data_IF_445088406328
#
_entry.id   IF_445088406328
#
_cell.length_a   1.000
_cell.length_b   1.000
_cell.length_c   1.000
_cell.angle_alpha   90.00
_cell.angle_beta   90.00
_cell.angle_gamma   90.00
#
_symmetry.space_group_name_H-M   'P 1'
#
loop_
_entity.id
_entity.type
_entity.pdbx_description
1 polymer ?
#
# COMPACT_ATOMS: atom_id res chain seq x y z
N UNK A 1 -0.36 0.14 1.70
CA UNK A 1 0.82 -0.86 1.77
C UNK A 1 0.38 -1.90 0.99
N UNK A 2 0.94 -3.09 0.27
CA UNK A 2 0.66 -3.93 -0.24
C UNK A 2 1.24 -5.24 0.14
N UNK A 3 0.26 -6.11 1.18
CA UNK A 3 1.15 -6.97 1.90
C UNK A 3 1.12 -8.58 1.82
N UNK A 4 2.25 -8.70 1.63
CA UNK A 4 2.26 -10.13 1.44
C UNK A 4 3.05 -10.73 -0.08
N UNK A 5 4.56 -9.34 -0.04
CA UNK A 5 5.19 -9.46 -1.47
C UNK A 5 4.63 -9.24 -2.91
N UNK A 6 4.24 -8.52 -2.91
CA UNK A 6 3.04 -7.75 -4.46
C UNK A 6 4.08 -8.23 -5.37
N UNK A 7 3.71 -9.30 -6.56
CA UNK A 7 4.67 -9.37 -7.61
C UNK A 7 4.93 -8.39 -8.58
N UNK A 8 6.13 -7.93 -8.75
CA UNK A 8 6.15 -6.74 -9.28
C UNK A 8 6.18 -6.59 -11.25
N UNK A 9 6.71 -8.36 -11.29
CA UNK A 9 6.31 -8.73 -12.51
C UNK A 9 5.30 -9.07 -13.14
N UNK A 10 4.41 -9.49 -12.36
CA UNK A 10 2.92 -8.97 -12.60
C UNK A 10 2.00 -7.99 -12.77
N UNK A 11 2.51 -7.07 -12.12
CA UNK A 11 2.12 -5.76 -12.00
C UNK A 11 2.35 -5.06 -13.28
N UNK A 12 3.75 -4.81 -13.56
CA UNK A 12 4.74 -4.36 -14.18
C UNK A 12 5.16 -5.46 -15.63
N UNK A 13 4.39 -5.93 -16.18
CA UNK A 13 5.14 -6.92 -17.31
C UNK A 13 6.32 -6.66 -18.26
N UNK A 14 7.37 -6.55 -18.02
CA UNK A 14 8.61 -6.41 -18.77
C UNK A 14 8.85 -7.79 -20.17
N UNK A 15 7.82 -6.56 -20.91
CA UNK A 15 8.08 -7.04 -22.23
C UNK A 15 9.07 -6.90 -23.09
N UNK A 16 10.13 -6.11 -22.59
CA UNK A 16 11.31 -5.74 -23.21
C UNK A 16 12.72 -6.83 -23.37
N UNK A 17 12.22 -7.45 -22.15
CA UNK A 17 13.11 -8.85 -21.80
C UNK A 17 12.84 -9.84 -22.45
N UNK A 18 13.25 -10.83 -23.36
CA UNK A 18 13.29 -11.76 -24.48
C UNK A 18 13.49 -13.13 -23.25
N UNK A 19 13.57 -13.05 -21.77
CA UNK A 19 13.50 -14.04 -21.39
C UNK A 19 12.07 -14.20 -20.47
N UNK A 20 11.73 -12.67 -20.49
CA UNK A 20 9.94 -12.62 -19.88
C UNK A 20 9.08 -13.35 -19.89
N UNK A 21 8.93 -13.73 -21.11
CA UNK A 21 7.43 -14.97 -21.43
C UNK A 21 7.94 -16.34 -21.22
N UNK A 22 9.07 -16.49 -21.42
CA UNK A 22 10.02 -17.71 -21.31
C UNK A 22 9.70 -18.19 -19.76
N UNK A 23 10.35 -17.74 -18.91
CA UNK A 23 10.59 -17.41 -17.24
C UNK A 23 8.56 -17.70 -16.75
N UNK A 24 8.17 -16.97 -17.41
CA UNK A 24 6.42 -16.93 -16.69
C UNK A 24 5.35 -17.46 -17.78
N UNK A 25 5.73 -18.57 -18.85
CA UNK A 25 4.83 -19.03 -19.42
C UNK A 25 3.67 -19.24 -18.91
N UNK A 26 3.77 -19.94 -17.60
CA UNK A 26 2.31 -20.19 -16.87
C UNK A 26 1.75 -19.67 -16.36
N UNK A 27 2.34 -17.97 -15.78
CA UNK A 27 1.57 -17.00 -15.05
C UNK A 27 1.72 -15.47 -16.12
N UNK A 28 1.65 -15.88 -17.17
CA UNK A 28 1.94 -14.96 -18.59
C UNK A 28 0.27 -14.43 -18.34
N UNK A 29 0.25 -12.99 -18.92
CA UNK A 29 -1.18 -12.65 -19.34
C UNK A 29 -1.24 -12.55 -20.24
N UNK A 30 -2.24 -12.56 -20.69
CA UNK A 30 -3.24 -12.90 -22.30
C UNK A 30 -3.36 -11.61 -22.68
N UNK A 31 -3.36 -10.08 -21.35
CA UNK A 31 -3.64 -8.72 -21.88
C UNK A 31 -2.91 -7.99 -21.47
N UNK A 32 -2.58 -7.02 -21.87
CA UNK A 32 -1.60 -5.94 -21.05
C UNK A 32 -2.31 -4.89 -21.51
N UNK A 33 -2.11 -3.30 -20.73
CA UNK A 33 -1.79 -2.53 -20.94
C UNK A 33 -0.40 -1.47 -21.08
N UNK A 34 0.16 -0.96 -22.35
CA UNK A 34 0.89 -0.20 -22.87
C UNK A 34 1.23 0.53 -21.98
N UNK A 35 2.61 0.70 -21.47
CA UNK A 35 3.38 1.60 -20.73
C UNK A 35 4.51 2.24 -21.49
N UNK A 36 5.30 1.82 -21.86
CA UNK A 36 6.74 2.07 -22.29
C UNK A 36 6.75 1.08 -23.38
N UNK A 37 8.21 1.18 -24.75
CA UNK A 37 8.58 0.07 -25.22
C UNK A 37 8.56 -0.81 -24.74
N UNK A 38 9.26 -0.93 -23.16
CA UNK A 38 9.67 -2.13 -22.84
C UNK A 38 8.68 -2.56 -21.95
N UNK A 39 7.59 -1.96 -21.19
CA UNK A 39 6.95 -2.36 -20.20
C UNK A 39 5.62 -1.90 -19.84
N UNK A 40 4.98 -2.99 -19.78
CA UNK A 40 3.45 -2.82 -20.00
C UNK A 40 2.50 -2.83 -18.23
N UNK A 41 1.31 -2.93 -18.47
CA UNK A 41 1.01 -2.61 -17.19
C UNK A 41 -0.16 -3.85 -16.72
N UNK A 42 -0.61 -4.38 -15.85
CA UNK A 42 -1.39 -5.37 -15.54
C UNK A 42 -2.78 -4.85 -15.34
N UNK A 43 -3.55 -5.55 -16.22
CA UNK A 43 -5.18 -4.81 -16.90
C UNK A 43 -6.06 -4.62 -15.83
N UNK A 44 -5.88 -5.15 -14.95
CA UNK A 44 -6.75 -4.53 -13.40
C UNK A 44 -6.39 -3.11 -12.89
N UNK A 45 -5.05 -2.32 -13.22
CA UNK A 45 -4.85 -1.32 -13.03
C UNK A 45 -5.39 -0.04 -13.77
N UNK A 46 -6.60 -0.19 -13.83
CA UNK A 46 -7.14 0.97 -15.30
C UNK A 46 -7.19 2.29 -14.86
N UNK A 47 -7.66 2.70 -13.23
CA UNK A 47 -7.34 4.21 -13.16
C UNK A 47 -5.71 4.36 -13.31
N UNK A 48 -4.97 3.70 -12.65
CA UNK A 48 -3.71 3.99 -12.54
C UNK A 48 -3.32 3.92 -14.33
N UNK A 49 -3.56 3.41 -14.85
CA UNK A 49 -3.49 3.78 -17.06
C UNK A 49 -3.82 5.20 -16.91
N UNK A 50 -5.13 5.19 -16.51
CA UNK A 50 -6.06 6.56 -16.62
C UNK A 50 -5.17 7.44 -16.23
N UNK A 51 -4.37 7.22 -15.33
CA UNK A 51 -3.86 8.59 -14.75
C UNK A 51 -1.88 8.56 -15.41
N UNK A 52 -1.89 7.82 -15.94
CA UNK A 52 -0.32 7.41 -16.28
C UNK A 52 -1.06 8.48 -17.93
N UNK A 53 -1.82 8.12 -18.46
CA UNK A 53 -1.89 9.09 -19.75
C UNK A 53 -2.19 10.19 -19.82
N UNK A 54 -2.18 10.82 -18.18
CA UNK A 54 -2.15 12.22 -18.05
C UNK A 54 -1.30 12.77 -17.30
N UNK A 55 -0.19 11.98 -16.96
CA UNK A 55 1.19 11.86 -16.49
C UNK A 55 1.24 12.33 -14.93
N UNK A 56 0.13 11.68 -14.52
CA UNK A 56 0.16 11.80 -12.94
C UNK A 56 0.13 9.93 -12.44
N UNK A 57 0.81 9.31 -13.35
CA UNK A 57 1.28 8.29 -12.77
C UNK A 57 2.79 8.17 -12.95
N UNK A 58 3.25 7.06 -12.21
CA UNK A 58 4.55 6.39 -12.61
C UNK A 58 4.96 5.44 -11.79
N UNK A 59 5.87 4.34 -12.05
CA UNK A 59 6.59 3.26 -11.59
C UNK A 59 8.08 3.35 -11.54
N UNK A 60 8.10 2.72 -10.09
CA UNK A 60 10.19 2.16 -10.35
C UNK A 60 10.12 0.83 -10.15
N UNK A 61 10.90 -0.11 -11.12
CA UNK A 61 10.76 -0.82 -11.48
C UNK A 61 12.11 -1.64 -10.43
N UNK A 62 12.46 -2.61 -10.73
CA UNK A 62 13.55 -4.19 -9.83
C UNK A 62 13.81 -3.41 -8.55
N UNK A 63 13.02 -2.44 -7.89
CA UNK A 63 13.36 -2.30 -6.23
C UNK A 63 12.91 -3.57 -5.13
N UNK A 64 13.30 -3.15 -4.20
CA UNK A 64 13.12 -3.49 -2.79
C UNK A 64 13.96 -3.16 -1.85
N UNK A 65 13.52 -2.91 -0.70
CA UNK A 65 14.44 -2.83 0.53
C UNK A 65 15.53 -4.01 1.04
N UNK A 66 16.64 -3.19 1.47
CA UNK A 66 18.20 -4.24 1.91
C UNK A 66 17.76 -5.42 2.82
N UNK A 67 16.99 -6.02 2.18
CA UNK A 67 16.21 -7.11 3.29
C UNK A 67 16.34 -8.73 2.73
N UNK A 68 16.61 -9.73 2.50
CA UNK A 68 16.81 -10.68 1.83
C UNK A 68 16.85 -12.21 2.52
N UNK A 69 15.86 -11.94 3.77
CA UNK A 69 15.41 -13.50 4.61
C UNK A 69 14.14 -13.59 4.40
N UNK A 70 13.31 -12.92 3.08
CA UNK A 70 11.87 -13.37 2.88
C UNK A 70 11.24 -13.52 4.07
N UNK A 71 10.91 -12.95 5.49
CA UNK A 71 9.75 -13.52 6.17
C UNK A 71 9.08 -12.20 6.35
N UNK A 72 7.72 -11.91 6.00
CA UNK A 72 6.70 -11.39 5.58
C UNK A 72 6.73 -10.49 7.23
N UNK A 73 6.99 -10.61 8.32
CA UNK A 73 6.60 -9.98 9.85
C UNK A 73 8.28 -8.79 9.81
N UNK A 74 9.63 -9.71 9.37
CA UNK A 74 10.88 -9.01 9.29
C UNK A 74 11.08 -7.99 8.38
N UNK A 75 9.87 -8.34 7.27
CA UNK A 75 10.07 -7.57 5.80
C UNK A 75 9.24 -6.57 6.12
N UNK A 76 8.21 -6.40 6.31
CA UNK A 76 7.24 -5.52 6.83
C UNK A 76 7.85 -4.44 8.04
N UNK A 77 8.30 -5.31 9.35
CA UNK A 77 9.17 -3.89 10.23
C UNK A 77 10.00 -2.98 9.85
N UNK A 78 10.96 -3.49 8.70
CA UNK A 78 11.95 -2.84 8.13
C UNK A 78 11.47 -2.21 7.33
N UNK A 79 10.26 -1.76 6.18
CA UNK A 79 10.06 -1.68 5.34
C UNK A 79 9.47 -0.39 6.43
N UNK A 80 8.46 -0.61 7.56
CA UNK A 80 7.92 0.51 7.96
C UNK A 80 8.68 1.39 8.69
N UNK A 81 9.67 0.89 9.34
CA UNK A 81 10.41 1.26 10.53
C UNK A 81 11.97 1.96 9.70
N UNK A 82 12.10 1.21 7.91
CA UNK A 82 13.05 1.99 7.34
C UNK A 82 14.32 1.66 8.24
N UNK A 83 14.50 0.59 9.35
CA UNK A 83 15.54 0.00 10.07
C UNK A 83 16.39 -0.71 9.44
N UNK A 84 17.21 -1.29 10.20
CA UNK A 84 18.33 -2.42 9.79
C UNK A 84 17.85 -3.78 10.08
N UNK A 85 17.80 -3.66 11.15
CA UNK A 85 17.82 -4.97 12.11
C UNK A 85 16.26 -4.80 12.18
N UNK A 86 15.77 -6.21 12.18
CA UNK A 86 13.86 -5.73 12.84
C UNK A 86 13.79 -5.51 14.10
N UNK A 87 12.64 -5.09 14.62
CA UNK A 87 11.79 -5.10 15.62
C UNK A 87 12.78 -3.85 16.39
N UNK A 88 14.27 -3.83 15.82
CA UNK A 88 14.67 -2.66 17.01
C UNK A 88 14.43 -1.02 16.87
N UNK A 89 14.37 -0.90 16.06
CA UNK A 89 13.06 0.64 15.72
C UNK A 89 12.20 0.46 15.97
N UNK A 90 11.19 0.94 17.46
CA UNK A 90 10.26 0.74 17.44
C UNK A 90 8.76 2.03 16.76
N UNK A 91 9.37 3.32 16.06
CA UNK A 91 9.01 4.27 15.31
C UNK A 91 9.20 3.68 13.57
N UNK A 92 7.82 4.54 13.10
CA UNK A 92 7.90 4.33 11.12
C UNK A 92 8.92 5.31 11.13
N UNK A 93 10.02 5.27 9.70
CA UNK A 93 10.05 6.25 9.14
C UNK A 93 9.73 7.22 8.11
N UNK A 94 8.13 7.37 8.68
CA UNK A 94 6.97 8.47 7.65
C UNK A 94 6.24 9.07 9.30
N UNK A 95 6.31 8.36 10.32
CA UNK A 95 5.91 9.17 11.22
C UNK A 95 6.95 10.42 11.53
N UNK A 96 8.39 9.72 11.71
CA UNK A 96 9.64 10.39 12.24
C UNK A 96 9.87 11.52 11.05
N UNK A 97 9.31 11.39 9.94
CA UNK A 97 9.21 12.61 8.57
C UNK A 97 8.02 13.44 9.12
N UNK A 98 7.03 13.14 9.60
CA UNK A 98 5.55 13.69 10.32
C UNK A 98 5.90 14.46 11.30
N UNK A 99 7.11 14.05 12.03
CA UNK A 99 6.98 14.53 13.18
C UNK A 99 8.08 16.06 13.08
N UNK A 100 9.16 15.67 11.88
CA UNK A 100 9.42 16.85 11.49
C UNK A 100 9.00 18.12 10.77
N UNK A 101 8.51 17.43 10.17
CA UNK A 101 7.19 18.16 9.07
C UNK A 101 6.23 18.71 10.24
N UNK A 102 6.25 18.67 11.48
CA UNK A 102 5.52 19.52 12.55
C UNK A 102 3.46 19.18 11.84
N UNK A 103 3.68 17.98 11.66
CA UNK A 103 2.24 17.17 10.85
C UNK A 103 1.66 16.24 12.10
N UNK A 104 1.76 16.71 13.96
CA UNK A 104 1.38 15.98 14.77
C UNK A 104 -0.22 15.93 14.71
N UNK A 105 -0.62 14.77 14.85
CA UNK A 105 -2.25 14.70 14.51
C UNK A 105 -2.68 14.79 13.28
N UNK A 106 -1.81 14.42 12.21
CA UNK A 106 -2.49 14.36 10.75
C UNK A 106 -1.85 13.28 9.73
N UNK A 107 -1.57 12.29 10.87
CA UNK A 107 -1.76 10.53 10.07
C UNK A 107 -3.27 10.31 10.43
N UNK A 108 -3.90 9.21 9.65
CA UNK A 108 -4.69 9.00 9.78
C UNK A 108 -4.40 7.44 8.96
N UNK A 109 -4.81 6.41 9.59
CA UNK A 109 -4.94 4.64 9.26
C UNK A 109 -6.12 4.35 9.00
N UNK A 110 -6.38 3.55 7.48
CA UNK A 110 -7.88 3.19 7.39
C UNK A 110 -8.19 1.99 7.50
N UNK A 111 -9.15 1.56 8.44
CA UNK A 111 -9.52 -0.14 8.06
C UNK A 111 -8.20 -0.95 8.74
N UNK A 112 -7.22 -0.41 10.18
CA UNK A 112 -6.11 -1.14 10.30
C UNK A 112 -5.67 -0.19 11.79
N UNK A 113 -5.30 -0.99 12.91
CA UNK A 113 -4.86 -0.75 13.90
C UNK A 113 -3.49 0.18 13.35
N UNK A 114 -2.96 1.01 14.49
CA UNK A 114 -1.66 1.96 13.73
C UNK A 114 -0.78 1.84 13.58
N UNK A 115 -0.58 1.42 12.07
CA UNK A 115 0.73 1.04 11.67
C UNK A 115 2.08 1.39 11.92
N UNK A 116 3.40 0.74 12.06
CA UNK A 116 4.60 1.39 12.57
C UNK A 116 4.46 2.62 11.60
N UNK A 117 4.88 2.02 10.39
CA UNK A 117 4.66 3.14 9.43
C UNK A 117 4.49 4.74 9.88
N UNK A 118 3.56 4.90 10.70
CA UNK A 118 3.49 6.34 10.93
C UNK A 118 3.67 6.93 12.50
N UNK A 119 3.67 5.41 13.43
CA UNK A 119 3.84 5.73 14.69
C UNK A 119 5.43 6.27 14.94
N UNK A 120 5.59 7.11 15.79
CA UNK A 120 6.43 8.34 16.55
C UNK A 120 6.05 9.95 16.28
N UNK A 121 4.62 10.12 16.09
CA UNK A 121 3.87 11.01 16.06
C UNK A 121 2.92 10.64 16.92
N UNK A 122 3.00 11.89 17.75
CA UNK A 122 1.51 11.49 18.71
C UNK A 122 -0.01 11.62 17.66
N UNK A 123 -0.79 11.36 18.39
CA UNK A 123 -2.95 11.81 17.63
C UNK A 123 -2.81 11.50 16.56
N UNK A 124 -2.47 10.46 16.06
CA UNK A 124 -2.54 9.97 14.83
C UNK A 124 -4.12 9.28 15.26
N UNK A 125 -5.14 9.32 14.24
CA UNK A 125 -6.60 8.97 13.91
C UNK A 125 -6.39 7.67 13.15
N UNK A 126 -7.28 6.38 13.52
CA UNK A 126 -7.94 5.27 13.20
C UNK A 126 -9.00 5.64 12.73
N UNK A 127 -9.11 5.19 11.22
CA UNK A 127 -11.03 5.10 10.99
C UNK A 127 -10.80 3.24 10.33
N UNK A 128 -11.81 2.61 11.49
CA UNK A 128 -12.47 1.61 11.01
C UNK A 128 -13.79 1.51 10.84
N UNK A 129 -14.05 1.00 9.39
CA UNK A 129 -15.70 0.76 9.33
C UNK A 129 -16.13 -0.22 10.17
N UNK A 130 -17.00 0.75 10.91
CA UNK A 130 -18.36 -0.08 11.82
C UNK A 130 -18.60 -1.23 11.12
N UNK A 131 -18.37 -2.52 10.58
CA UNK A 131 -18.93 -3.85 10.46
C UNK A 131 -19.71 -4.54 11.33
N UNK A 132 -19.49 -4.32 12.44
CA UNK A 132 -19.76 -4.82 13.46
C UNK A 132 -20.69 -4.05 14.74
N UNK A 133 -21.63 -4.44 15.41
CA UNK A 133 -22.48 -3.88 16.02
C UNK A 133 -21.69 -3.06 16.89
N UNK A 134 -22.33 -1.84 17.53
CA UNK A 134 -21.47 -1.27 18.68
C UNK A 134 -22.04 -2.37 19.90
N UNK A 135 -21.47 -2.24 20.68
CA UNK A 135 -21.69 -2.55 22.18
C UNK A 135 -22.94 -1.83 22.59
N UNK A 136 -23.69 -2.48 23.23
CA UNK A 136 -25.01 -2.04 23.72
C UNK A 136 -24.93 -0.34 24.04
N UNK A 137 -25.71 0.40 24.56
CA UNK A 137 -26.04 1.01 25.19
C UNK A 137 -25.90 1.10 26.82
N UNK A 138 -26.16 -0.24 27.43
CA UNK A 138 -25.82 -0.34 28.05
C UNK A 138 -24.23 -0.85 28.92
N UNK A 139 -24.22 -1.21 27.67
CA UNK A 139 -22.64 -1.46 27.74
C UNK A 139 -22.07 -0.52 27.95
N UNK A 140 -21.92 0.31 27.05
CA UNK A 140 -21.09 1.90 26.51
C UNK A 140 -21.48 2.63 27.68
N UNK A 141 -22.76 2.64 28.67
CA UNK A 141 -22.93 3.47 29.74
C UNK A 141 -21.72 3.13 30.93
N UNK A 142 -21.75 1.50 31.19
CA UNK A 142 -20.61 1.24 31.68
C UNK A 142 -19.38 1.60 31.92
N UNK A 143 -18.86 1.63 30.49
CA UNK A 143 -17.78 1.99 30.11
C UNK A 143 -17.64 3.59 30.68
N UNK A 144 -18.59 4.43 29.98
CA UNK A 144 -18.76 5.56 30.31
C UNK A 144 -18.04 6.29 32.11
N UNK A 145 -19.12 5.05 32.91
CA UNK A 145 -18.99 5.02 34.38
C UNK A 145 -17.78 4.70 35.19
N UNK A 146 -17.21 3.87 34.06
CA UNK A 146 -15.76 2.76 34.39
C UNK A 146 -14.44 4.00 34.16
N UNK A 147 -14.88 4.82 32.93
CA UNK A 147 -13.96 6.09 32.91
C UNK A 147 -13.82 7.70 33.64
N UNK A 148 -14.93 7.66 34.38
CA UNK A 148 -15.72 8.57 35.69
C UNK A 148 -14.77 8.19 36.67
N UNK A 149 -14.83 6.89 37.32
CA UNK A 149 -14.49 6.37 38.24
C UNK A 149 -12.87 6.31 38.66
N UNK A 150 -12.35 5.95 37.25
CA UNK A 150 -10.61 6.61 36.62
C UNK A 150 -10.36 7.62 36.65
N UNK A 151 -11.32 8.75 36.93
CA UNK A 151 -10.46 10.32 36.07
C UNK A 151 -9.98 10.38 34.57
N UNK A 152 -9.93 9.14 33.63
CA UNK A 152 -10.19 9.14 32.32
C UNK A 152 -10.87 10.06 31.74
N UNK A 153 -11.01 11.18 31.60
CA UNK A 153 -11.47 12.44 31.37
C UNK A 153 -11.38 12.23 29.70
N UNK A 154 -10.33 12.26 29.36
CA UNK A 154 -10.10 12.17 27.86
C UNK A 154 -11.21 11.34 27.07
N UNK A 155 -10.81 9.89 27.33
CA UNK A 155 -11.57 8.52 26.82
C UNK A 155 -12.86 8.97 27.42
N UNK A 156 -13.32 9.36 28.18
CA UNK A 156 -14.97 9.53 28.56
C UNK A 156 -15.24 11.02 27.66
N UNK A 157 -14.78 11.77 27.51
CA UNK A 157 -15.27 13.05 26.62
C UNK A 157 -15.66 12.08 25.02
N UNK A 158 -14.44 11.31 24.45
CA UNK A 158 -14.58 10.59 23.23
C UNK A 158 -14.97 9.47 23.04
N UNK A 159 -15.63 8.76 24.14
CA UNK A 159 -17.06 8.16 24.00
C UNK A 159 -18.17 8.70 24.07
N UNK A 160 -18.44 10.29 25.19
CA UNK A 160 -19.53 10.73 24.32
C UNK A 160 -19.57 11.00 23.05
N UNK A 161 -18.33 11.46 22.79
CA UNK A 161 -18.88 12.19 21.25
C UNK A 161 -19.16 11.03 20.39
N UNK A 162 -18.59 10.15 20.47
CA UNK A 162 -19.52 8.71 19.57
C UNK A 162 -20.69 8.57 20.04
N UNK A 163 -20.88 8.23 21.10
CA UNK A 163 -22.80 8.07 21.81
C UNK A 163 -23.59 9.16 21.03
N UNK A 164 -22.85 10.51 20.91
CA UNK A 164 -23.98 11.39 20.57
C UNK A 164 -23.96 11.62 19.02
N UNK A 165 -23.00 10.96 18.03
CA UNK A 165 -23.07 10.96 16.74
C UNK A 165 -23.97 10.33 15.95
N UNK A 166 -24.61 9.38 17.25
CA UNK A 166 -25.26 7.82 15.98
C UNK A 166 -24.36 7.46 15.05
N UNK A 167 -23.85 6.45 15.24
CA UNK A 167 -23.16 5.83 14.41
C UNK A 167 -23.91 5.35 13.33
N UNK A 168 -24.17 6.10 12.32
CA UNK A 168 -24.93 5.55 11.36
C UNK A 168 -23.98 4.21 10.78
N UNK A 169 -25.18 3.12 10.50
CA UNK A 169 -24.10 2.21 10.17
C UNK A 169 -23.14 2.19 8.83
N UNK A 170 -22.74 3.01 8.36
CA UNK A 170 -21.71 2.93 7.10
C UNK A 170 -20.84 2.14 7.14
N UNK A 171 -21.18 0.71 7.27
CA UNK A 171 -20.27 -0.43 7.03
C UNK A 171 -20.00 -1.16 5.76
N UNK A 172 -18.76 -0.33 5.43
CA UNK A 172 -18.46 -1.34 3.62
C UNK A 172 -17.49 -1.17 3.82
N UNK A 173 -16.63 -2.58 4.10
CA UNK A 173 -15.38 -3.18 3.80
C UNK A 173 -14.33 -2.78 2.66
N UNK A 174 -15.61 -2.19 1.87
CA UNK A 174 -15.33 -1.68 0.60
C UNK A 174 -13.95 -0.63 0.20
N UNK A 175 -12.83 -1.38 -0.29
CA UNK A 175 -11.82 -0.55 -0.45
C UNK A 175 -12.20 1.20 -1.41
N UNK A 176 -13.28 1.14 -2.44
CA UNK A 176 -13.81 2.25 -2.49
C UNK A 176 -13.71 3.14 -1.91
N UNK A 177 -14.97 2.84 -0.82
CA UNK A 177 -15.77 3.46 -0.08
C UNK A 177 -14.58 4.22 1.07
N UNK A 178 -13.79 3.28 1.75
CA UNK A 178 -12.79 3.58 2.53
C UNK A 178 -11.75 4.65 1.93
N UNK A 179 -11.23 4.65 0.85
CA UNK A 179 -10.62 5.66 0.51
C UNK A 179 -10.99 6.88 -0.36
N UNK A 180 -12.79 6.55 -0.63
CA UNK A 180 -13.37 7.67 -0.69
C UNK A 180 -14.32 8.74 0.55
N UNK A 181 -13.66 8.53 1.36
CA UNK A 181 -14.19 8.88 2.87
C UNK A 181 -12.78 10.18 3.28
N UNK A 182 -11.69 9.05 3.26
CA UNK A 182 -9.93 9.31 3.39
C UNK A 182 -10.12 10.60 2.44
N UNK A 183 -10.59 10.40 1.49
CA UNK A 183 -10.53 11.61 0.17
C UNK A 183 -10.59 12.91 0.71
N UNK A 184 -12.21 12.54 1.47
CA UNK A 184 -12.79 13.98 1.82
C UNK A 184 -12.10 14.45 3.23
N UNK A 185 -11.45 13.53 4.04
CA UNK A 185 -10.98 14.20 4.91
C UNK A 185 -9.77 14.75 4.99
N UNK A 186 -8.65 13.67 3.65
CA UNK A 186 -7.68 14.42 3.07
C UNK A 186 -8.04 16.11 2.44
N UNK A 187 -9.01 16.45 2.60
CA UNK A 187 -9.27 17.66 1.51
C UNK A 187 -9.50 18.65 2.35
N UNK A 188 -9.97 18.20 3.53
CA UNK A 188 -10.22 19.44 4.73
C UNK A 188 -9.14 20.37 5.16
N UNK A 189 -9.34 21.62 5.05
CA UNK A 189 -8.22 22.70 5.80
C UNK A 189 -7.35 22.14 6.86
N UNK A 190 -8.28 21.18 7.86
CA UNK A 190 -7.29 21.13 9.62
C UNK A 190 -7.27 19.40 8.99
N UNK A 191 -7.88 18.92 8.04
CA UNK A 191 -7.76 17.37 7.88
C UNK A 191 -6.37 16.56 8.05
N UNK A 192 -5.95 15.58 8.33
CA UNK A 192 -5.18 14.52 7.83
C UNK A 192 -4.17 15.15 6.74
N UNK A 193 -3.04 14.78 6.71
CA UNK A 193 -2.34 14.79 5.74
C UNK A 193 -1.50 13.71 5.23
N UNK A 194 -1.32 12.60 5.92
CA UNK A 194 -1.04 11.41 5.55
C UNK A 194 -1.86 10.49 5.92
N UNK A 195 -2.48 9.63 4.68
CA UNK A 195 -3.46 8.23 4.94
C UNK A 195 -2.61 7.19 4.81
N UNK A 196 -2.74 6.34 5.34
CA UNK A 196 -2.17 4.44 5.46
C UNK A 196 -3.38 3.50 4.86
N UNK A 197 -3.62 2.94 3.76
CA UNK A 197 -4.39 2.22 3.58
C UNK A 197 -3.24 0.74 3.77
N UNK A 198 -3.99 -0.54 3.88
CA UNK A 198 -3.45 -1.53 3.74
C UNK A 198 -4.34 -2.91 2.41
N UNK A 199 -3.74 -3.12 1.64
CA UNK A 199 -4.16 -4.10 0.95
C UNK A 199 -3.41 -5.64 0.94
N UNK A 200 -4.34 -6.77 1.63
CA UNK A 200 -3.42 -7.82 1.79
C UNK A 200 -3.86 -8.66 0.78
N UNK A 201 -3.04 -9.92 0.71
CA UNK A 201 -3.43 -11.09 -0.30
C UNK A 201 -3.21 -11.31 -0.96
N UNK A 202 -1.72 -10.67 -1.17
CA UNK A 202 -0.60 -10.58 -2.21
C UNK A 202 0.41 -11.69 -2.11
N UNK A 203 0.33 -12.74 -0.95
CA UNK A 203 1.39 -13.98 -0.49
C UNK A 203 0.55 -15.06 -0.94
N UNK A 204 0.54 -15.27 -2.25
CA UNK A 204 0.00 -15.82 -3.83
C UNK A 204 0.78 -16.91 -3.37
N UNK A 205 0.85 -18.41 -3.04
CA UNK A 205 1.69 -19.66 -2.69
C UNK A 205 0.78 -20.41 -3.74
N UNK A 206 -0.46 -19.96 -3.86
CA UNK A 206 -1.31 -21.16 -4.52
C UNK A 206 -1.97 -20.30 -5.52
N UNK A 207 -2.67 -20.87 -6.84
CA UNK A 207 -3.73 -20.24 -7.92
C UNK A 207 -3.30 -18.97 -7.88
N UNK A 208 -2.10 -18.73 -8.07
CA UNK A 208 -2.16 -16.73 -8.11
C UNK A 208 -3.00 -16.53 -8.97
N UNK A 209 -3.05 -16.79 -10.17
CA UNK A 209 -3.35 -16.46 -11.17
C UNK A 209 -2.58 -15.67 -12.41
N UNK A 210 -3.44 -14.81 -13.32
CA UNK A 210 -2.45 -14.00 -14.25
C UNK A 210 -2.86 -12.69 -14.38
N UNK A 211 -3.39 -12.89 -15.56
CA UNK A 211 -4.90 -11.77 -16.12
C UNK A 211 -5.86 -11.43 -14.65
N UNK A 212 -6.14 -13.11 -14.31
CA UNK A 212 -7.66 -13.08 -13.18
C UNK A 212 -7.04 -13.94 -12.60
N UNK A 213 -7.58 -13.46 -11.20
CA UNK A 213 -7.01 -14.49 -10.18
C UNK A 213 -6.58 -13.87 -8.85
N UNK A 214 -6.08 -14.22 -7.08
CA UNK A 214 -5.74 -13.94 -6.61
C UNK A 214 -5.10 -12.30 -6.52
N UNK A 215 -4.03 -12.77 -7.27
CA UNK A 215 -2.79 -11.34 -7.47
C UNK A 215 -3.54 -10.18 -7.88
N UNK A 216 -4.60 -10.39 -9.51
CA UNK A 216 -5.38 -9.42 -9.79
C UNK A 216 -6.82 -9.13 -9.08
N UNK A 217 -6.86 -9.89 -8.03
CA UNK A 217 -8.11 -9.06 -7.26
C UNK A 217 -7.13 -8.02 -6.03
N UNK A 218 -6.04 -8.52 -5.47
CA UNK A 218 -5.50 -7.12 -4.89
C UNK A 218 -5.01 -6.09 -5.47
N UNK A 219 -4.44 -6.15 -6.92
CA UNK A 219 -4.29 -4.96 -7.69
C UNK A 219 -5.59 -4.08 -8.22
N UNK A 220 -6.87 -4.94 -8.17
CA UNK A 220 -7.60 -4.41 -8.26
C UNK A 220 -8.37 -3.71 -7.08
N UNK A 221 -8.19 -4.08 -6.12
CA UNK A 221 -8.52 -3.18 -4.93
C UNK A 221 -7.37 -2.02 -4.85
N UNK A 222 -6.05 -2.52 -5.28
CA UNK A 222 -5.15 -0.82 -4.95
C UNK A 222 -6.02 -0.11 -6.26
N UNK A 223 -6.33 -0.43 -7.39
CA UNK A 223 -6.69 0.48 -7.98
C UNK A 223 -7.58 1.02 -7.62
N UNK A 224 -8.97 0.63 -7.21
CA UNK A 224 -10.27 1.18 -6.66
C UNK A 224 -9.76 2.24 -5.29
N UNK A 225 -8.50 1.81 -4.41
CA UNK A 225 -8.04 2.98 -3.69
C UNK A 225 -7.84 4.35 -4.27
N UNK A 226 -6.89 4.14 -5.35
CA UNK A 226 -6.52 4.98 -6.09
C UNK A 226 -7.78 5.70 -6.91
N UNK A 227 -8.57 5.41 -7.21
CA UNK A 227 -9.82 5.54 -7.87
C UNK A 227 -10.83 6.38 -7.03
N UNK A 228 -11.26 6.02 -5.69
CA UNK A 228 -11.92 6.54 -4.74
C UNK A 228 -11.51 7.63 -4.32
N UNK A 229 -9.64 7.57 -4.07
CA UNK A 229 -9.23 9.00 -3.73
C UNK A 229 -9.48 9.91 -4.58
N UNK A 230 -9.45 9.54 -6.06
CA UNK A 230 -9.02 10.36 -6.88
C UNK A 230 -10.37 10.99 -7.09
N UNK A 231 -11.70 10.47 -6.94
CA UNK A 231 -12.84 11.09 -7.08
C UNK A 231 -13.20 11.76 -5.77
N UNK A 232 -12.81 11.63 -5.06
CA UNK A 232 -13.20 12.05 -3.70
C UNK A 232 -12.42 13.16 -3.32
N UNK A 233 -11.11 13.35 -3.71
CA UNK A 233 -10.21 14.26 -3.06
C UNK A 233 -11.02 15.70 -3.86
N UNK A 234 -10.70 16.67 -3.32
CA UNK A 234 -10.88 18.46 -3.60
C UNK A 234 -9.85 17.89 -4.92
N UNK A 235 -10.08 18.81 -6.06
CA UNK A 235 -8.78 18.91 -7.32
C UNK A 235 -7.44 19.87 -6.67
N UNK A 236 -7.46 20.27 -5.52
CA UNK A 236 -5.95 21.41 -4.98
C UNK A 236 -5.77 19.92 -4.60
N UNK A 237 -6.26 19.44 -3.54
CA UNK A 237 -5.82 18.14 -2.87
C UNK A 237 -5.16 16.89 -3.51
N UNK A 238 -5.86 16.49 -4.61
CA UNK A 238 -5.09 15.72 -5.73
C UNK A 238 -3.86 16.38 -5.81
N UNK A 239 -4.12 17.79 -7.01
CA UNK A 239 -3.16 17.88 -7.56
C UNK A 239 -1.45 18.42 -6.38
N UNK A 240 -1.77 18.29 -4.94
CA UNK A 240 -0.48 18.30 -3.92
C UNK A 240 -0.62 16.90 -3.34
N UNK A 241 -0.94 15.68 -3.64
CA UNK A 241 -1.11 14.62 -3.17
C UNK A 241 0.03 13.88 -3.75
N UNK A 242 1.01 12.83 -3.16
CA UNK A 242 1.43 11.40 -3.75
C UNK A 242 0.90 10.18 -3.01
N UNK A 243 0.72 9.49 -3.74
CA UNK A 243 0.23 8.22 -3.43
C UNK A 243 1.59 7.24 -3.90
N UNK A 244 2.01 5.97 -2.66
CA UNK A 244 3.06 5.52 -3.00
C UNK A 244 2.52 4.15 -2.39
N UNK A 245 3.18 3.00 -3.24
CA UNK A 245 2.88 2.03 -2.66
C UNK A 245 4.39 1.44 -1.74
N UNK A 246 4.06 0.65 -0.94
CA UNK A 246 5.17 -0.18 -0.32
C UNK A 246 4.39 -1.77 -0.58
N UNK A 247 6.00 -2.57 -0.74
CA UNK A 247 5.77 -3.89 -0.31
C UNK A 247 7.23 -4.25 -0.16
N UNK A 248 6.71 -5.20 1.19
CA UNK A 248 8.43 -6.07 2.04
C UNK A 248 9.34 -6.94 1.08
N UNK A 249 8.46 -7.55 0.28
CA UNK A 249 9.54 -8.34 -0.40
C UNK A 249 8.55 -8.42 -2.31
N UNK A 250 9.44 -9.04 -3.36
CA UNK A 250 8.61 -9.66 -4.87
C UNK A 250 8.51 -10.91 -4.46
N UNK A 251 8.05 -11.66 -5.65
CA UNK A 251 7.96 -13.34 -5.65
C UNK A 251 8.82 -14.01 -6.46
N UNK A 252 8.85 -14.63 -6.85
CA UNK A 252 9.70 -15.60 -7.53
C UNK A 252 9.30 -15.26 -9.13
N UNK A 253 10.06 -15.42 -9.82
CA UNK A 253 10.17 -15.26 -11.02
C UNK A 253 8.94 -16.22 -11.87
N UNK A 254 9.16 -17.55 -11.54
CA UNK A 254 8.65 -18.36 -12.00
C UNK A 254 7.58 -19.15 -11.32
N UNK A 255 6.74 -19.59 -11.42
CA UNK A 255 5.44 -20.25 -10.63
C UNK A 255 6.04 -21.45 -10.15
N UNK A 256 6.04 -21.89 -9.10
CA UNK A 256 5.64 -22.87 -8.33
C UNK A 256 4.70 -24.16 -8.68
N UNK A 257 4.74 -25.00 -7.97
CA UNK A 257 3.80 -26.85 -8.17
C UNK A 257 2.10 -26.07 -7.72
N UNK A 258 2.02 -25.29 -6.96
CA UNK A 258 0.71 -25.01 -6.47
C UNK A 258 0.10 -23.98 -7.46
N UNK A 259 0.57 -23.61 -8.94
CA UNK A 259 0.16 -22.46 -9.13
C UNK A 259 -0.05 -21.04 -8.97
N UNK A 260 1.09 -21.20 -8.11
CA UNK A 260 1.53 -19.64 -7.45
C UNK A 260 2.95 -18.99 -7.80
N UNK A 261 3.32 -18.65 -6.55
CA UNK A 261 4.97 -18.19 -6.54
C UNK A 261 5.19 -17.96 -4.97
N UNK A 262 6.80 -18.43 -4.93
CA UNK A 262 7.04 -18.23 -3.42
C UNK A 262 7.97 -16.51 -3.36
N UNK A 263 8.01 -16.72 -1.94
CA UNK A 263 8.49 -15.50 -1.55
C UNK A 263 9.82 -14.67 -2.47
N UNK A 264 9.74 -13.93 -3.23
CA UNK A 264 11.14 -13.61 -3.73
C UNK A 264 11.81 -12.01 -3.30
N UNK A 265 12.45 -11.29 -4.12
CA UNK A 265 13.71 -10.17 -3.45
C UNK A 265 12.76 -9.34 -4.32
N UNK A 266 13.00 -8.59 -5.60
CA UNK A 266 13.09 -7.41 -6.39
C UNK A 266 10.82 -7.84 -6.78
N UNK A 267 10.84 -5.98 -6.81
CA UNK A 267 9.11 -6.15 -6.76
C UNK A 267 9.49 -4.72 -7.70
N UNK A 268 8.03 -3.75 -7.36
CA UNK A 268 7.96 -2.31 -7.75
C UNK A 268 6.98 -1.68 -6.89
N UNK A 269 7.65 0.00 -7.40
CA UNK A 269 6.64 0.53 -6.57
C UNK A 269 6.01 1.55 -7.74
N UNK A 270 4.58 1.54 -7.35
CA UNK A 270 3.30 2.44 -7.82
C UNK A 270 3.11 3.43 -7.30
N UNK A 271 3.24 4.53 -8.22
CA UNK A 271 3.22 6.31 -7.39
C UNK A 271 2.11 7.01 -7.98
N UNK A 272 1.15 7.43 -7.86
CA UNK A 272 0.02 8.46 -8.23
C UNK A 272 -0.33 9.51 -7.75
N UNK A 273 -0.86 10.46 -8.50
CA UNK A 273 -1.12 11.74 -8.17
C UNK A 273 -0.84 13.10 -8.94
N UNK A 274 -1.06 14.40 -7.92
CA UNK A 274 -0.41 15.39 -9.07
C UNK A 274 0.63 15.78 -8.80
N UNK A 275 1.25 14.93 -8.01
CA UNK A 275 3.13 15.55 -7.56
C UNK A 275 3.90 14.34 -8.20
N UNK A 276 3.03 14.01 -9.18
CA UNK A 276 3.73 12.88 -10.28
C UNK A 276 4.29 13.88 -11.26
N UNK A 277 5.14 14.10 -11.60
CA UNK A 277 5.39 15.06 -12.78
C UNK A 277 5.88 14.68 -14.12
N UNK A 278 5.83 12.99 -14.24
CA UNK A 278 5.77 12.91 -15.80
C UNK A 278 5.38 11.15 -15.45
N UNK A 279 4.69 10.59 -16.58
CA UNK A 279 4.63 9.02 -16.92
C UNK A 279 5.76 8.47 -17.44
N UNK A 280 6.51 7.52 -16.19
CA UNK A 280 7.55 7.24 -16.67
C UNK A 280 7.78 5.86 -16.02
N UNK A 281 8.50 4.45 -16.38
CA UNK A 281 9.02 3.49 -15.63
C UNK A 281 9.98 3.81 -15.15
N UNK A 282 10.56 4.20 -14.21
CA UNK A 282 12.58 4.41 -13.93
C UNK A 282 12.64 2.64 -13.49
N UNK A 283 13.66 2.16 -14.12
CA UNK A 283 14.31 1.00 -13.55
C UNK A 283 15.55 1.11 -13.90
N UNK A 284 16.40 0.77 -13.44
CA UNK A 284 18.08 0.31 -13.85
C UNK A 284 17.79 -1.36 -13.77
N UNK A 285 17.20 -1.61 -15.24
CA UNK A 285 16.76 -3.28 -15.48
C UNK A 285 17.91 -4.25 -15.00
N UNK A 286 17.92 -5.09 -14.81
CA UNK A 286 18.91 -6.21 -14.36
C UNK A 286 19.05 -7.02 -15.32
N UNK A 287 17.74 -7.79 -16.08
CA UNK A 287 17.54 -8.01 -16.85
C UNK A 287 17.09 -9.98 -16.21
N UNK A 288 16.81 -10.63 -17.12
CA UNK A 288 16.12 -11.87 -16.52
C UNK A 288 16.86 -13.62 -16.88
N UNK A 289 17.97 -13.11 -17.77
CA UNK A 289 19.34 -14.49 -17.38
C UNK A 289 19.42 -15.20 -15.79
N UNK A 290 19.83 -16.13 -16.09
CA UNK A 290 20.13 -16.46 -14.91
C UNK A 290 21.35 -16.21 -13.67
N UNK A 291 22.35 -15.69 -14.37
CA UNK A 291 23.09 -14.62 -14.01
C UNK A 291 23.03 -13.35 -13.36
N UNK A 292 21.78 -12.88 -13.50
CA UNK A 292 20.90 -11.69 -13.75
C UNK A 292 20.49 -11.87 -12.06
N UNK A 293 19.82 -12.78 -12.23
CA UNK A 293 18.98 -13.21 -11.19
C UNK A 293 19.55 -13.13 -9.42
N UNK A 294 18.80 -12.61 -8.58
CA UNK A 294 18.96 -13.17 -7.14
C UNK A 294 18.93 -14.20 -6.90
N UNK A 295 20.61 -14.73 -6.52
CA UNK A 295 20.42 -16.18 -5.88
C UNK A 295 20.24 -17.25 -7.45
N UNK A 296 20.05 -16.58 -8.32
CA UNK A 296 19.78 -17.30 -9.53
C UNK A 296 18.22 -17.39 -9.93
N UNK A 297 17.40 -17.05 -8.76
CA UNK A 297 15.68 -17.45 -9.20
C UNK A 297 14.83 -15.76 -9.24
N UNK A 298 15.21 -15.04 -8.56
CA UNK A 298 14.48 -13.88 -8.26
C UNK A 298 14.68 -12.75 -9.27
N UNK A 299 14.04 -12.19 -9.16
CA UNK A 299 14.62 -10.82 -9.66
C UNK A 299 15.09 -9.87 -9.17
N UNK A 300 16.48 -9.34 -9.13
CA UNK A 300 17.71 -8.76 -8.79
C UNK A 300 16.69 -7.33 -8.33
N UNK A 301 17.11 -6.43 -7.47
CA UNK A 301 16.85 -5.65 -6.70
C UNK A 301 17.97 -4.13 -7.31
N UNK A 302 18.21 -3.62 -8.31
CA UNK A 302 18.95 -2.51 -8.54
C UNK A 302 18.59 -1.13 -7.76
N UNK A 303 17.70 -0.90 -6.97
CA UNK A 303 17.25 0.32 -6.62
C UNK A 303 16.78 0.04 -5.16
N UNK A 304 17.18 0.43 -4.37
CA UNK A 304 16.86 0.50 -2.31
C UNK A 304 15.34 1.75 -2.90
N UNK A 305 14.06 0.60 -2.22
CA UNK A 305 13.12 1.18 -2.19
C UNK A 305 12.94 2.28 -1.14
N UNK A 306 13.84 2.24 0.23
CA UNK A 306 14.12 3.18 0.48
C UNK A 306 14.06 4.54 0.13
N UNK A 307 14.90 4.97 -1.07
CA UNK A 307 15.42 5.85 -1.89
C UNK A 307 14.50 6.65 -2.65
N UNK A 308 13.55 5.46 -3.04
CA UNK A 308 12.12 6.08 -3.44
C UNK A 308 11.79 6.75 -2.61
N UNK A 309 11.14 6.03 -1.47
CA UNK A 309 10.63 6.20 -0.19
C UNK A 309 10.37 8.12 -0.09
N UNK A 310 12.36 7.77 0.02
CA UNK A 310 12.75 9.21 0.81
C UNK A 310 13.07 10.54 -0.87
N UNK A 311 12.34 10.41 -1.70
CA UNK A 311 12.52 11.40 -2.60
C UNK A 311 11.05 11.64 -2.67
N UNK A 312 10.04 10.79 -2.61
CA UNK A 312 8.80 11.07 -2.25
C UNK A 312 7.82 11.87 -1.50
#
# INVERSE_FOLDING_TARGET
>A
MLSGGMDGLCAIPVKGDKNFEKLRSKINLDRTLKLTSDFDLHPALKTFKSLWDQNLSAAVHATNIPYTGRSHFDGQNLMESGGKIPYQEKTGWLGRGMKVAGLTGKGLALALPMPLLIRGVPMNNNYFPVGKRLPSRSTLSLIEQAYKDHDEKLLGENLKIIMSRGLKNTSSDDTWVLASNAGVELSKPNGPRVAVFEVDGFDTHAAQGATNGAHADCLSDYDRIVNGLKQSMSKEAFNNSLIVTLTEFGRTIKQNSSNGTEHGYGSAVLMAGGLVKKAQVHADWPGLKRKELFQGRDLNSTIDARSVYASA
#
